data_IF_636305940467
#
_entry.id   IF_636305940467
#
_cell.length_a   1.000
_cell.length_b   1.000
_cell.length_c   1.000
_cell.angle_alpha   90.00
_cell.angle_beta   90.00
_cell.angle_gamma   90.00
#
_symmetry.space_group_name_H-M   'P 1'
#
loop_
_entity.id
_entity.type
_entity.pdbx_description
1 polymer ?
#
# COMPACT_ATOMS: atom_id res chain seq x y z
N UNK A 1 -8.06 11.43 8.88
CA UNK A 1 -6.75 10.27 8.68
C UNK A 1 -7.20 9.48 7.46
N UNK A 2 -6.88 9.19 6.69
CA UNK A 2 -7.28 8.36 5.40
C UNK A 2 -6.39 7.23 5.49
N UNK A 3 -7.56 6.21 5.15
CA UNK A 3 -6.62 4.73 5.10
C UNK A 3 -6.49 4.50 3.49
N UNK A 4 -5.46 4.34 3.21
CA UNK A 4 -4.59 4.11 1.78
C UNK A 4 -5.31 3.06 1.09
N UNK A 5 -5.65 3.25 -0.11
CA UNK A 5 -6.40 1.81 -0.79
C UNK A 5 -5.89 1.26 -1.95
N UNK A 6 -4.79 0.46 -1.11
CA UNK A 6 -4.28 -0.38 -1.83
C UNK A 6 -4.40 -2.12 -1.35
N UNK A 7 -4.79 -2.55 -2.53
CA UNK A 7 -4.83 -4.30 -2.31
C UNK A 7 -6.38 -4.18 -1.69
N UNK A 8 -6.82 -5.15 -1.22
CA UNK A 8 -8.28 -5.48 -1.01
C UNK A 8 -8.01 -5.49 1.11
N UNK A 9 -7.01 -6.27 1.45
CA UNK A 9 -7.02 -6.47 2.67
C UNK A 9 -6.15 -5.44 3.42
N UNK A 10 -5.53 -4.10 3.13
CA UNK A 10 -5.28 -3.30 3.61
C UNK A 10 -6.34 -2.09 3.81
N UNK A 11 -7.68 -2.22 3.17
CA UNK A 11 -8.81 -1.54 3.59
C UNK A 11 -9.70 -2.44 4.74
N UNK A 12 -9.84 -3.29 4.83
CA UNK A 12 -10.43 -4.33 5.75
C UNK A 12 -9.50 -4.64 7.32
N UNK A 13 -9.44 -3.67 7.41
CA UNK A 13 -9.01 -3.38 8.98
C UNK A 13 -9.85 -4.72 10.54
N UNK A 14 -11.19 -4.75 10.21
CA UNK A 14 -12.12 -4.88 11.37
C UNK A 14 -11.80 -6.28 11.56
N UNK A 15 -11.11 -6.76 12.68
CA UNK A 15 -10.74 -8.11 13.24
C UNK A 15 -12.06 -9.12 13.44
N UNK A 16 -13.40 -8.41 13.50
CA UNK A 16 -14.60 -9.41 14.09
C UNK A 16 -14.71 -10.07 12.34
N UNK A 17 -14.58 -9.45 11.40
CA UNK A 17 -14.99 -9.66 9.87
C UNK A 17 -14.23 -10.78 9.36
N UNK A 18 -12.70 -10.85 10.32
CA UNK A 18 -12.16 -12.35 9.66
C UNK A 18 -12.86 -13.51 10.21
N UNK A 19 -12.15 -15.21 9.43
CA UNK A 19 -12.53 -16.08 9.73
C UNK A 19 -11.32 -16.35 10.26
N UNK A 20 -10.32 -16.25 9.86
CA UNK A 20 -8.81 -16.58 10.22
C UNK A 20 -8.56 -15.75 11.78
N UNK A 21 -7.41 -16.56 11.74
CA UNK A 21 -6.76 -15.46 13.52
C UNK A 21 -5.61 -14.76 12.71
N UNK A 22 -5.27 -14.99 11.73
CA UNK A 22 -4.18 -13.78 10.96
C UNK A 22 -4.68 -13.00 9.56
N UNK A 23 -4.19 -12.35 8.87
CA UNK A 23 -4.03 -11.60 7.73
C UNK A 23 -3.09 -12.26 6.86
N UNK A 24 -3.69 -12.38 5.62
CA UNK A 24 -2.81 -12.88 4.63
C UNK A 24 -0.93 -12.44 4.62
N UNK A 25 0.05 -12.97 4.03
CA UNK A 25 1.31 -12.66 4.29
C UNK A 25 1.74 -11.45 3.52
N UNK A 26 0.34 -11.23 2.30
CA UNK A 26 0.70 -9.89 1.22
C UNK A 26 0.37 -8.67 2.61
N UNK A 27 -0.49 -8.54 3.78
CA UNK A 27 -1.60 -8.04 4.11
C UNK A 27 -0.19 -7.35 5.95
N UNK A 28 0.31 -8.93 5.84
CA UNK A 28 1.51 -8.51 7.24
C UNK A 28 2.94 -8.37 6.84
N UNK A 29 3.43 -9.04 6.03
CA UNK A 29 4.48 -9.01 5.74
C UNK A 29 5.41 -7.70 4.05
N UNK A 30 4.39 -7.81 3.63
CA UNK A 30 4.85 -7.19 2.16
C UNK A 30 4.26 -5.67 2.54
N UNK A 31 3.09 -5.62 2.97
CA UNK A 31 2.08 -4.24 3.13
C UNK A 31 2.07 -3.69 4.07
N UNK A 32 2.03 -2.75 4.67
CA UNK A 32 2.10 -2.27 6.10
C UNK A 32 0.22 -2.09 6.05
N UNK A 33 -0.10 -3.38 6.31
CA UNK A 33 -1.86 -3.58 6.81
C UNK A 33 -2.50 -2.52 7.67
N UNK A 34 -3.26 -1.73 6.71
CA UNK A 34 -4.53 -0.84 7.51
C UNK A 34 -3.56 0.88 7.82
N UNK A 35 -2.58 0.45 6.62
CA UNK A 35 -1.57 1.51 6.55
C UNK A 35 -2.38 3.40 6.09
N UNK A 36 -2.73 4.02 7.37
CA UNK A 36 -2.90 5.10 7.58
C UNK A 36 -2.01 6.49 7.62
N UNK A 37 -2.63 7.26 7.21
CA UNK A 37 -2.21 8.53 7.46
C UNK A 37 -3.14 9.97 7.37
N UNK A 38 -2.27 11.46 7.47
CA UNK A 38 -2.99 12.54 7.63
C UNK A 38 -2.73 13.01 5.99
N UNK A 39 -3.80 13.34 5.09
CA UNK A 39 -3.76 13.61 3.94
C UNK A 39 -5.22 13.98 3.02
N UNK A 40 -5.39 14.50 1.78
CA UNK A 40 -6.70 14.88 1.36
C UNK A 40 -6.81 13.88 0.36
N UNK A 41 -8.36 13.75 -0.26
CA UNK A 41 -7.76 13.06 -1.52
C UNK A 41 -9.69 13.33 -2.27
N UNK A 42 -9.48 12.46 -3.28
CA UNK A 42 -10.71 11.94 -4.31
C UNK A 42 -11.13 11.06 -4.13
N UNK A 43 -12.57 10.64 -4.19
CA UNK A 43 -13.22 9.48 -4.48
C UNK A 43 -14.70 9.41 -5.26
N UNK A 44 -14.97 8.81 -5.79
CA UNK A 44 -16.08 8.66 -6.84
C UNK A 44 -16.82 7.26 -7.38
N UNK A 45 -17.94 7.28 -7.36
CA UNK A 45 -18.37 6.09 -8.62
C UNK A 45 -19.61 6.94 -9.68
N UNK A 46 -19.58 5.52 -10.35
CA UNK A 46 -19.93 5.54 -11.60
C UNK A 46 -20.91 4.17 -11.72
N UNK A 47 -22.33 4.37 -11.98
CA UNK A 47 -23.34 3.26 -12.10
C UNK A 47 -23.47 3.25 -13.48
N UNK A 48 -23.67 1.66 -13.98
CA UNK A 48 -24.55 1.78 -15.70
C UNK A 48 -25.07 0.71 -15.20
N UNK A 49 -25.90 0.14 -15.23
CA UNK A 49 -26.77 -1.03 -14.96
C UNK A 49 -26.06 -2.50 -14.72
N UNK A 50 -25.61 -3.06 -14.61
CA UNK A 50 -24.98 -4.12 -14.12
C UNK A 50 -23.53 -4.16 -13.39
N UNK A 51 -23.01 -2.88 -13.77
CA UNK A 51 -21.46 -2.43 -13.80
C UNK A 51 -21.93 -0.93 -12.57
N UNK A 52 -20.56 -0.61 -11.54
CA UNK A 52 -20.31 0.19 -11.26
C UNK A 52 -18.69 0.11 -11.02
N UNK A 53 -18.19 1.55 -11.83
CA UNK A 53 -16.73 1.71 -11.81
C UNK A 53 -16.66 2.94 -10.48
N UNK A 54 -15.63 2.07 -9.74
CA UNK A 54 -15.11 3.39 -9.07
C UNK A 54 -13.87 4.12 -9.26
N UNK A 55 -13.61 5.26 -7.91
CA UNK A 55 -12.03 5.36 -8.26
C UNK A 55 -12.09 6.25 -7.21
N UNK A 56 -10.95 6.29 -6.98
CA UNK A 56 -10.06 6.80 -5.53
C UNK A 56 -8.61 7.34 -5.43
N UNK A 57 -7.92 8.64 -5.21
CA UNK A 57 -6.80 9.10 -5.51
C UNK A 57 -6.49 9.89 -4.21
N UNK A 58 -5.57 9.68 -3.23
CA UNK A 58 -4.96 10.41 -2.33
C UNK A 58 -3.47 10.91 -2.13
N UNK A 59 -3.54 11.89 -1.83
CA UNK A 59 -2.02 12.21 -1.37
C UNK A 59 -2.51 12.76 0.29
N UNK A 60 -1.18 11.83 0.90
CA UNK A 60 -1.02 11.35 2.41
C UNK A 60 0.27 11.80 2.64
N UNK A 61 0.72 11.53 3.86
CA UNK A 61 2.29 11.28 4.86
C UNK A 61 2.51 10.19 4.09
N UNK A 62 3.79 10.60 4.09
CA UNK A 62 4.97 9.40 3.03
C UNK A 62 5.37 8.39 4.36
N UNK A 63 6.13 7.22 3.89
CA UNK A 63 6.86 6.38 4.48
C UNK A 63 8.51 7.15 4.73
N UNK A 64 9.10 6.96 5.37
CA UNK A 64 10.60 7.41 6.20
C UNK A 64 12.14 6.03 5.58
N UNK A 65 12.57 6.32 6.09
CA UNK A 65 13.48 5.49 5.67
C UNK A 65 13.42 3.75 7.25
N UNK A 66 12.80 3.91 7.85
CA UNK A 66 12.36 2.55 8.72
C UNK A 66 11.84 1.67 7.71
N UNK A 67 11.67 1.84 6.37
CA UNK A 67 11.34 1.14 5.82
C UNK A 67 12.22 -0.10 4.88
N UNK A 68 13.78 0.40 4.95
CA UNK A 68 14.87 -0.19 4.85
C UNK A 68 16.68 -0.49 6.15
N UNK A 69 15.94 0.85 7.06
CA UNK A 69 16.52 0.55 8.37
C UNK A 69 15.76 0.58 9.49
N UNK A 70 15.90 -0.95 9.70
CA UNK A 70 14.79 -1.48 10.43
C UNK A 70 15.66 -3.18 10.85
N UNK A 71 15.21 -3.46 12.14
CA UNK A 71 15.53 -4.85 12.86
C UNK A 71 15.82 -6.20 12.02
N UNK A 72 14.62 -6.23 10.70
CA UNK A 72 14.56 -7.21 9.96
C UNK A 72 15.58 -7.25 9.28
N UNK A 73 16.39 -6.42 8.52
CA UNK A 73 17.85 -6.61 7.69
C UNK A 73 17.29 -6.60 6.69
N UNK A 74 16.08 -5.92 5.96
CA UNK A 74 15.45 -6.59 4.58
C UNK A 74 14.86 -5.21 4.44
N UNK A 75 14.16 -4.79 3.35
CA UNK A 75 13.38 -3.55 2.71
C UNK A 75 11.78 -4.07 3.70
N UNK A 76 11.40 -3.72 4.13
CA UNK A 76 10.28 -3.93 5.12
C UNK A 76 8.90 -2.79 5.42
N UNK A 77 7.69 -2.33 4.23
CA UNK A 77 7.26 -1.75 4.66
C UNK A 77 6.21 -1.25 5.70
N UNK A 78 5.71 -2.65 6.50
CA UNK A 78 5.19 -2.62 7.78
C UNK A 78 6.26 -1.72 8.86
N UNK A 79 7.84 -1.92 8.83
CA UNK A 79 8.79 -0.91 10.04
C UNK A 79 7.99 0.66 10.08
N UNK A 80 7.44 1.40 8.89
CA UNK A 80 6.97 2.93 9.09
C UNK A 80 6.10 2.83 9.59
N UNK A 81 5.11 1.74 10.39
CA UNK A 81 4.24 1.90 11.05
C UNK A 81 4.75 2.33 12.48
N UNK A 82 6.28 1.92 12.52
CA UNK A 82 6.57 1.95 14.29
C UNK A 82 7.02 3.56 14.18
N UNK A 83 7.21 4.36 13.15
CA UNK A 83 7.45 5.66 13.45
C UNK A 83 5.89 6.55 14.00
N UNK A 84 6.57 7.13 15.06
CA UNK A 84 5.31 8.04 16.15
C UNK A 84 5.14 9.25 15.95
N UNK A 85 6.42 9.48 14.57
CA UNK A 85 6.09 11.15 14.15
C UNK A 85 5.49 10.99 12.70
N UNK A 86 5.16 10.03 12.02
CA UNK A 86 4.38 9.63 10.61
C UNK A 86 3.19 10.77 10.49
N UNK A 87 2.90 10.99 11.64
CA UNK A 87 1.41 12.07 11.30
C UNK A 87 1.67 13.93 11.39
N UNK A 88 2.90 14.07 11.70
CA UNK A 88 3.44 15.26 11.95
C UNK A 88 4.17 15.61 11.26
N UNK A 89 5.55 14.87 10.67
CA UNK A 89 5.92 15.31 9.60
C UNK A 89 6.17 14.05 8.61
N UNK A 90 6.68 14.74 7.05
CA UNK A 90 7.28 14.57 6.38
C UNK A 90 8.22 14.03 6.06
N UNK A 91 9.24 13.36 6.13
CA UNK A 91 10.88 13.03 6.17
C UNK A 91 11.43 13.46 4.97
N UNK A 92 10.67 13.19 3.70
CA UNK A 92 11.33 13.66 2.12
C UNK A 92 10.65 14.74 2.00
N UNK A 93 9.90 15.66 2.82
CA UNK A 93 9.12 17.00 2.36
C UNK A 93 7.97 16.24 0.62
N UNK A 94 7.69 14.98 0.68
CA UNK A 94 6.86 14.33 -0.44
C UNK A 94 5.81 13.95 -0.18
N UNK A 95 4.58 14.38 -0.72
CA UNK A 95 4.11 13.46 -0.15
C UNK A 95 3.40 12.57 -0.86
N UNK A 96 2.66 11.04 -0.11
CA UNK A 96 2.52 9.78 -0.64
C UNK A 96 1.57 9.93 -1.99
N UNK A 97 1.55 9.45 -2.77
CA UNK A 97 0.44 9.43 -3.65
C UNK A 97 -0.17 8.01 -3.91
N UNK A 98 -1.33 7.70 -3.10
CA UNK A 98 -1.86 6.48 -3.31
C UNK A 98 -3.52 6.47 -4.46
N UNK A 99 -3.96 5.78 -5.53
CA UNK A 99 -4.49 5.58 -6.07
C UNK A 99 -5.43 3.98 -6.52
N UNK A 100 -6.48 4.17 -6.40
CA UNK A 100 -7.29 3.07 -6.59
C UNK A 100 -8.45 2.93 -8.23
N UNK A 101 -8.63 1.99 -8.88
CA UNK A 101 -9.72 2.39 -9.63
C UNK A 101 -10.60 0.61 -9.52
N UNK A 102 -11.52 0.42 -9.74
CA UNK A 102 -12.23 -0.65 -9.45
C UNK A 102 -13.40 -1.31 -10.37
N UNK A 103 -13.69 -1.90 -10.92
CA UNK A 103 -14.92 -2.44 -11.76
C UNK A 103 -15.76 -3.47 -11.33
N UNK A 104 -16.71 -3.33 -10.71
CA UNK A 104 -17.84 -4.28 -10.06
C UNK A 104 -19.25 -4.75 -11.18
N UNK A 105 -19.01 -6.27 -11.17
CA UNK A 105 -20.35 -6.64 -12.11
C UNK A 105 -20.85 -7.63 -10.84
N UNK A 106 -22.31 -7.56 -10.86
CA UNK A 106 -23.15 -7.93 -9.60
C UNK A 106 -23.12 -9.38 -10.17
N UNK A 107 -22.94 -10.02 -10.83
CA UNK A 107 -22.87 -11.31 -11.06
C UNK A 107 -21.59 -12.15 -11.21
N UNK A 108 -20.20 -11.06 -11.28
CA UNK A 108 -19.10 -11.54 -11.72
C UNK A 108 -18.43 -11.65 -10.17
N UNK A 109 -18.16 -10.50 -9.69
CA UNK A 109 -17.40 -9.50 -8.78
C UNK A 109 -16.70 -8.38 -9.00
N UNK A 110 -15.70 -7.95 -8.30
CA UNK A 110 -15.19 -6.52 -8.45
C UNK A 110 -13.56 -7.07 -8.45
N UNK A 111 -13.01 -6.33 -9.68
CA UNK A 111 -11.60 -6.58 -9.67
C UNK A 111 -11.04 -4.76 -9.43
N UNK A 112 -10.13 -4.75 -8.63
CA UNK A 112 -9.67 -3.54 -8.05
C UNK A 112 -8.09 -3.60 -8.67
N UNK A 113 -7.99 -2.38 -9.07
CA UNK A 113 -6.16 -2.01 -9.64
C UNK A 113 -5.85 -0.83 -8.60
N UNK A 114 -4.74 -1.35 -7.77
CA UNK A 114 -4.69 0.10 -7.21
C UNK A 114 -2.69 0.32 -7.22
N UNK A 115 -2.62 1.59 -6.65
CA UNK A 115 -1.01 2.22 -7.10
C UNK A 115 -1.04 2.38 -5.81
N UNK A 116 0.22 2.69 -5.02
CA UNK A 116 1.11 3.41 -3.86
C UNK A 116 2.29 3.83 -4.01
N UNK A 117 2.86 5.11 -4.14
CA UNK A 117 4.28 5.35 -4.05
C UNK A 117 4.91 6.85 -3.85
N UNK A 118 6.32 7.02 -3.70
CA UNK A 118 6.42 8.64 -3.10
C UNK A 118 8.36 8.34 -3.13
N UNK A 119 8.68 9.18 -2.17
CA UNK A 119 10.23 9.51 -2.48
C UNK A 119 10.02 9.00 -0.69
N UNK A 120 10.52 7.81 0.08
CA UNK A 120 10.77 7.87 1.52
C UNK A 120 11.52 8.67 2.03
N UNK A 121 12.69 8.55 1.35
CA UNK A 121 14.32 9.24 2.45
C UNK A 121 14.28 10.66 2.39
N UNK A 122 15.10 11.57 3.52
CA UNK A 122 15.27 12.64 3.23
C UNK A 122 16.62 12.87 2.56
N UNK A 123 16.05 13.11 1.39
CA UNK A 123 17.20 13.48 0.64
C UNK A 123 17.94 14.85 0.29
N UNK A 124 16.98 15.66 1.00
CA UNK A 124 17.69 17.10 1.18
C UNK A 124 17.02 18.22 3.00
N UNK A 125 18.28 19.07 2.77
CA UNK A 125 17.75 19.14 4.50
C UNK A 125 18.73 20.98 4.35
N UNK A 126 17.44 21.71 4.71
CA UNK A 126 18.36 23.24 4.12
C UNK A 126 18.66 23.66 3.23
N UNK A 127 17.86 23.23 1.93
CA UNK A 127 18.66 23.52 0.76
C UNK A 127 19.96 22.90 0.48
N UNK A 128 20.45 21.75 1.34
CA UNK A 128 21.60 21.10 0.84
C UNK A 128 20.98 19.41 0.42
N UNK A 129 21.22 19.02 -0.57
CA UNK A 129 21.13 17.65 -1.10
C UNK A 129 22.19 16.38 0.07
N UNK A 130 21.38 16.03 0.68
CA UNK A 130 21.83 15.31 1.31
C UNK A 130 22.16 13.77 0.28
N UNK A 131 21.19 12.74 -0.20
CA UNK A 131 21.34 11.89 -1.12
C UNK A 131 20.38 11.82 -2.41
N UNK A 132 20.50 11.27 -3.14
CA UNK A 132 18.83 11.02 -4.05
C UNK A 132 17.90 10.54 -3.94
N UNK A 133 17.07 11.12 -4.60
CA UNK A 133 15.58 11.00 -4.72
C UNK A 133 15.35 9.11 -4.53
N UNK A 134 15.52 8.33 -3.57
CA UNK A 134 14.88 7.17 -3.26
C UNK A 134 13.16 7.11 -3.21
N UNK A 135 12.65 6.10 -3.95
CA UNK A 135 11.30 5.68 -3.95
C UNK A 135 10.59 4.64 -3.87
N UNK A 136 9.61 4.55 -3.12
CA UNK A 136 8.92 2.88 -2.99
C UNK A 136 7.65 3.14 -3.99
N UNK A 137 7.48 1.77 -4.90
CA UNK A 137 6.61 2.07 -5.71
C UNK A 137 6.13 0.90 -4.95
N UNK A 138 4.43 0.45 -5.09
CA UNK A 138 3.08 -0.85 -5.01
C UNK A 138 2.14 -0.35 -6.32
N UNK A 139 2.88 -1.62 -6.55
CA UNK A 139 1.35 -2.14 -7.45
C UNK A 139 0.39 -3.42 -6.79
N UNK A 140 -0.71 -3.27 -7.25
CA UNK A 140 -1.42 -4.38 -6.07
C UNK A 140 -2.95 -4.27 -7.06
N UNK A 141 -3.18 -5.88 -7.36
CA UNK A 141 -4.61 -6.08 -7.90
C UNK A 141 -4.97 -6.82 -6.94
N UNK A 142 -6.56 -6.68 -7.13
CA UNK A 142 -7.40 -7.15 -6.21
C UNK A 142 -8.31 -7.84 -6.77
N UNK A 143 -9.29 -8.76 -6.11
CA UNK A 143 -10.54 -9.58 -6.90
C UNK A 143 -11.47 -10.07 -5.84
N UNK A 144 -12.57 -9.68 -5.89
CA UNK A 144 -13.71 -10.23 -4.90
C UNK A 144 -15.00 -10.77 -5.51
N UNK A 145 -15.21 -11.87 -5.07
CA UNK A 145 -16.73 -12.76 -5.47
C UNK A 145 -17.37 -13.26 -4.64
N UNK A 146 -18.58 -13.72 -5.09
CA UNK A 146 -19.42 -14.80 -4.51
C UNK A 146 -19.86 -15.59 -5.67
N UNK A 147 -19.98 -16.99 -5.47
CA UNK A 147 -19.79 -17.82 -5.70
C UNK A 147 -21.19 -18.60 -5.06
N UNK A 148 -22.39 -18.25 -5.33
CA UNK A 148 -24.02 -18.29 -4.89
C UNK A 148 -23.97 -19.77 -4.82
N UNK A 149 -24.67 -20.35 -5.55
CA UNK A 149 -24.51 -21.75 -5.88
C UNK A 149 -23.46 -22.45 -4.64
N UNK A 150 -22.49 -22.30 -4.82
CA UNK A 150 -21.06 -22.50 -3.65
C UNK A 150 -21.19 -22.38 -2.34
N UNK A 151 -21.96 -21.45 -1.96
CA UNK A 151 -21.87 -20.43 -1.10
C UNK A 151 -21.01 -19.85 -0.83
N UNK A 152 -19.73 -19.73 -1.54
CA UNK A 152 -18.41 -19.77 -1.52
C UNK A 152 -18.06 -17.82 -1.81
N UNK A 153 -17.07 -17.47 -1.19
CA UNK A 153 -16.87 -16.10 -1.19
C UNK A 153 -15.09 -16.07 -1.24
N UNK A 154 -15.11 -15.58 -2.44
CA UNK A 154 -13.19 -15.49 -2.81
C UNK A 154 -12.97 -14.28 -2.68
N UNK A 155 -11.54 -13.98 -1.94
CA UNK A 155 -10.97 -12.81 -2.32
C UNK A 155 -10.03 -13.12 -2.48
N UNK A 156 -8.79 -12.43 -3.30
CA UNK A 156 -7.88 -12.72 -3.76
C UNK A 156 -7.03 -11.00 -4.15
N UNK A 157 -5.36 -11.88 -4.03
CA UNK A 157 -5.15 -10.22 -3.70
C UNK A 157 -3.21 -10.37 -4.56
N UNK A 158 -2.98 -10.01 -5.06
CA UNK A 158 -1.73 -9.98 -5.76
C UNK A 158 -1.24 -8.29 -5.37
N UNK A 159 0.70 -8.51 -4.36
CA UNK A 159 0.68 -7.64 -4.79
C UNK A 159 2.23 -7.35 -5.07
N UNK A 160 3.01 -6.20 -5.69
CA UNK A 160 4.35 -6.03 -6.19
C UNK A 160 4.84 -5.10 -5.47
N UNK A 161 5.87 -4.72 -5.32
CA UNK A 161 6.96 -4.12 -4.61
C UNK A 161 7.90 -3.78 -5.20
N UNK A 162 8.41 -2.04 -5.27
CA UNK A 162 9.74 -1.92 -5.99
C UNK A 162 10.16 -0.88 -4.62
N UNK A 163 11.53 -0.98 -4.48
CA UNK A 163 12.20 -0.36 -3.42
C UNK A 163 13.32 0.37 -3.77
N UNK A 164 13.57 1.38 -4.10
CA UNK A 164 15.02 2.03 -4.61
C UNK A 164 15.96 2.56 -3.60
N UNK A 165 16.62 0.81 -3.06
CA UNK A 165 18.15 1.49 -1.91
C UNK A 165 18.92 1.60 -2.19
N UNK A 166 19.88 2.23 -1.30
CA UNK A 166 21.22 2.65 -1.62
C UNK A 166 22.14 1.29 -2.37
N UNK A 167 23.45 1.54 -2.95
CA UNK A 167 24.16 0.51 -3.18
C UNK A 167 24.71 -0.03 -2.47
N UNK A 168 24.93 0.26 -0.96
CA UNK A 168 25.50 -0.18 -0.04
C UNK A 168 24.39 -1.10 0.80
N UNK A 169 22.92 -0.98 0.68
CA UNK A 169 22.24 -1.90 1.01
C UNK A 169 22.28 -3.24 0.31
N UNK A 170 22.55 -3.02 -0.76
CA UNK A 170 22.54 -3.62 -2.29
C UNK A 170 23.46 -4.59 -2.10
N UNK A 171 24.79 -4.49 -1.38
CA UNK A 171 25.93 -5.25 -1.12
C UNK A 171 25.56 -5.56 0.16
N UNK A 172 25.06 -5.39 1.14
CA UNK A 172 24.74 -6.00 2.05
C UNK A 172 23.42 -7.11 2.49
N UNK A 173 22.33 -6.34 1.63
CA UNK A 173 21.39 -7.43 1.71
C UNK A 173 20.73 -7.89 0.81
N UNK A 174 21.27 -8.00 -0.23
CA UNK A 174 21.09 -8.43 -1.85
C UNK A 174 19.89 -8.03 -2.34
N UNK A 175 18.79 -7.44 -1.92
CA UNK A 175 17.02 -7.47 -2.70
C UNK A 175 16.86 -5.67 -2.53
N UNK A 176 16.61 -5.59 -3.90
CA UNK A 176 15.89 -4.30 -4.03
C UNK A 176 14.65 -4.56 -4.63
N UNK A 177 13.92 -5.42 -4.86
CA UNK A 177 12.54 -5.74 -5.32
C UNK A 177 11.99 -7.02 -4.21
N UNK A 178 10.40 -6.56 -3.83
CA UNK A 178 9.97 -7.57 -2.58
C UNK A 178 8.39 -7.61 -4.15
N UNK A 179 7.73 -8.80 -3.61
CA UNK A 179 6.52 -9.50 -4.57
C UNK A 179 6.29 -10.44 -3.77
N UNK A 180 4.54 -10.60 -4.06
CA UNK A 180 4.14 -11.60 -3.73
C UNK A 180 2.61 -11.60 -3.83
N UNK A 181 1.86 -12.60 -3.16
CA UNK A 181 0.39 -12.58 -3.41
C UNK A 181 -0.33 -13.14 -2.16
#
# INVERSE_FOLDING_TARGET
MILNPIGAFNQNHDGPKWEFTDRPLSATQMLPATWSNAGFGIYGKHYSKDWMFGYEAYLSGNFDNSIIDNAENKTFLPAAKNNKERFEEINSGLPLLTAKVAVRNNNIGELGLSYMGGVYNKFQDDGLQLDDKRRVDVLAIDFNTTLSKLKTFITAEWAWIKVNVPTTFTQQYGSKQQGGF
#
